data_IF_211044916671
#
_entry.id   IF_211044916671
#
_cell.length_a   1.000
_cell.length_b   1.000
_cell.length_c   1.000
_cell.angle_alpha   90.00
_cell.angle_beta   90.00
_cell.angle_gamma   90.00
#
_symmetry.space_group_name_H-M   'P 1'
#
loop_
_entity.id
_entity.type
_entity.pdbx_description
1 polymer ?
#
# COMPACT_ATOMS: atom_id res chain seq x y z
N UNK A 1 82.17 50.86 43.66
CA UNK A 1 82.39 51.68 44.94
C UNK A 1 80.83 51.93 44.84
N UNK A 2 80.07 51.25 46.04
CA UNK A 2 78.66 51.30 46.74
C UNK A 2 77.81 52.42 45.87
N UNK A 3 76.55 51.89 45.78
CA UNK A 3 75.09 51.44 46.28
C UNK A 3 74.72 52.61 46.86
N UNK A 4 73.76 52.35 46.70
CA UNK A 4 71.92 52.51 47.89
C UNK A 4 71.05 52.84 47.07
N UNK A 5 70.37 51.97 46.85
CA UNK A 5 68.71 51.67 46.63
C UNK A 5 67.85 53.27 47.45
N UNK A 6 66.89 53.78 46.77
CA UNK A 6 65.55 54.34 47.69
C UNK A 6 64.14 53.51 46.89
N UNK A 7 63.37 53.04 47.77
CA UNK A 7 62.14 52.88 47.68
C UNK A 7 61.24 53.94 48.00
N UNK A 8 60.05 53.64 46.54
CA UNK A 8 59.47 54.48 46.83
C UNK A 8 57.87 53.96 46.55
N UNK A 9 56.78 53.40 47.63
CA UNK A 9 55.72 53.03 47.61
C UNK A 9 54.56 53.74 47.14
N UNK A 10 53.75 53.83 45.78
CA UNK A 10 52.81 54.20 45.27
C UNK A 10 51.63 53.41 45.85
N UNK A 11 50.69 53.46 46.54
CA UNK A 11 49.14 52.94 46.90
C UNK A 11 48.85 53.31 45.78
N UNK A 12 48.26 52.86 45.29
CA UNK A 12 47.03 52.57 43.79
C UNK A 12 45.66 52.57 44.28
N UNK A 13 44.90 52.92 44.67
CA UNK A 13 43.14 52.56 44.82
C UNK A 13 42.51 52.20 43.70
N UNK A 14 42.48 50.65 43.84
CA UNK A 14 41.74 50.15 42.83
C UNK A 14 39.61 50.25 43.31
N UNK A 15 38.97 51.06 41.97
CA UNK A 15 38.09 51.17 42.08
C UNK A 15 37.33 49.78 41.79
N UNK A 16 36.97 49.36 42.19
CA UNK A 16 35.77 48.11 41.57
C UNK A 16 34.86 48.64 40.62
N UNK A 17 34.61 48.87 39.58
CA UNK A 17 33.49 48.71 38.35
C UNK A 17 33.24 47.46 38.46
N UNK A 18 31.83 47.21 39.08
CA UNK A 18 30.51 46.12 39.20
C UNK A 18 30.27 46.76 37.73
N UNK A 19 30.92 45.41 36.56
CA UNK A 19 29.85 45.06 35.26
C UNK A 19 29.03 43.84 35.64
N UNK A 20 27.96 44.10 35.56
CA UNK A 20 26.71 43.40 35.60
C UNK A 20 26.68 42.88 34.47
N UNK A 21 27.31 41.82 33.74
CA UNK A 21 27.70 41.16 32.42
C UNK A 21 26.19 40.74 32.58
N UNK A 22 25.07 40.84 31.48
CA UNK A 22 24.18 40.38 31.47
C UNK A 22 24.27 39.12 30.05
N UNK A 23 24.67 37.36 30.89
CA UNK A 23 24.33 36.56 29.88
C UNK A 23 22.90 36.45 29.40
N UNK A 24 23.26 36.62 28.35
CA UNK A 24 22.31 36.35 27.22
C UNK A 24 22.35 34.81 26.80
N UNK A 25 21.28 33.77 27.81
CA UNK A 25 21.45 32.76 27.23
C UNK A 25 20.82 32.59 25.57
N UNK A 26 21.80 32.34 24.95
CA UNK A 26 21.77 31.80 23.86
C UNK A 26 21.25 30.02 23.58
N UNK A 27 19.30 30.81 23.79
CA UNK A 27 18.79 29.55 23.45
C UNK A 27 19.69 28.80 22.54
N UNK A 28 19.80 27.33 22.31
CA UNK A 28 20.08 26.64 21.05
C UNK A 28 19.00 26.23 20.54
N UNK A 29 18.22 26.42 19.58
CA UNK A 29 17.34 26.07 18.67
C UNK A 29 17.75 24.78 18.97
N UNK A 30 17.27 23.39 19.21
CA UNK A 30 17.35 22.19 18.43
C UNK A 30 17.04 22.46 17.10
N UNK A 31 17.74 22.06 15.93
CA UNK A 31 17.18 22.10 14.43
C UNK A 31 16.84 20.48 14.53
N UNK A 32 15.17 20.40 14.99
CA UNK A 32 14.64 19.18 14.84
C UNK A 32 15.32 18.45 12.91
N UNK A 33 15.70 17.33 13.08
CA UNK A 33 16.32 16.80 11.76
C UNK A 33 14.91 16.28 11.38
N UNK A 34 14.52 16.44 10.15
CA UNK A 34 13.51 15.99 9.03
C UNK A 34 12.75 15.09 9.31
N UNK A 35 12.02 14.71 10.26
CA UNK A 35 11.99 12.99 10.23
C UNK A 35 11.77 12.49 8.74
N UNK A 36 12.41 11.21 8.51
CA UNK A 36 12.57 10.77 7.55
C UNK A 36 10.74 9.94 7.35
N UNK A 37 10.36 10.02 6.19
CA UNK A 37 9.35 9.63 5.74
C UNK A 37 9.51 8.10 5.61
N UNK A 38 8.23 7.43 6.29
CA UNK A 38 8.08 5.74 6.44
C UNK A 38 8.14 5.49 4.67
N UNK A 39 7.98 4.10 4.63
CA UNK A 39 8.07 3.69 2.91
C UNK A 39 6.54 3.68 2.94
N UNK A 40 5.44 3.21 3.79
CA UNK A 40 4.33 3.85 3.74
C UNK A 40 3.92 5.17 3.02
N UNK A 41 4.26 6.31 3.94
CA UNK A 41 4.54 7.51 3.29
C UNK A 41 4.63 8.24 2.17
N UNK A 42 6.06 7.40 1.77
CA UNK A 42 6.51 7.75 0.49
C UNK A 42 5.67 6.93 -0.62
N UNK A 43 5.25 5.63 -0.27
CA UNK A 43 4.62 5.03 -1.43
C UNK A 43 3.27 5.71 -1.82
N UNK A 44 2.43 6.36 -0.92
CA UNK A 44 1.33 7.18 -0.91
C UNK A 44 1.55 8.47 -1.51
N UNK A 45 2.43 9.19 -1.08
CA UNK A 45 2.81 9.99 -1.68
C UNK A 45 3.60 9.94 -2.96
N UNK A 46 3.96 8.98 -3.51
CA UNK A 46 3.78 8.32 -5.61
C UNK A 46 2.64 8.41 -5.65
N UNK A 47 1.78 7.63 -5.56
CA UNK A 47 0.75 7.58 -5.76
C UNK A 47 -0.29 8.61 -6.41
N UNK A 48 -0.19 9.38 -5.60
CA UNK A 48 -0.93 11.04 -5.06
C UNK A 48 0.12 11.69 -6.30
N UNK A 49 1.42 11.55 -6.44
CA UNK A 49 1.87 12.79 -6.86
C UNK A 49 1.64 12.82 -8.53
N UNK A 50 1.00 11.05 -8.67
CA UNK A 50 0.14 11.47 -10.26
C UNK A 50 -1.23 12.35 -10.53
N UNK A 51 -1.17 13.10 -9.36
CA UNK A 51 -2.77 14.06 -9.54
C UNK A 51 -2.20 15.50 -9.73
N UNK A 52 -1.12 15.30 -8.47
CA UNK A 52 -0.35 16.74 -7.93
C UNK A 52 0.49 16.82 -9.00
N UNK A 53 0.97 16.18 -9.63
CA UNK A 53 2.24 16.74 -10.65
C UNK A 53 3.81 16.71 -9.84
N UNK A 54 3.78 16.17 -8.32
CA UNK A 54 4.73 16.63 -7.49
C UNK A 54 6.10 15.77 -8.02
N UNK A 55 7.50 16.62 -8.16
CA UNK A 55 8.32 15.84 -8.78
C UNK A 55 9.52 14.99 -7.69
N UNK A 56 8.85 15.74 -5.97
CA UNK A 56 9.99 15.19 -5.06
C UNK A 56 9.68 13.73 -5.43
N UNK A 57 8.21 12.84 -4.94
CA UNK A 57 8.22 11.52 -4.59
C UNK A 57 9.01 10.71 -5.75
N UNK A 58 9.15 11.47 -7.07
CA UNK A 58 9.41 10.24 -8.35
C UNK A 58 10.94 10.10 -7.30
N UNK A 59 11.66 10.72 -6.77
CA UNK A 59 13.12 10.16 -6.23
C UNK A 59 12.87 9.43 -5.45
N UNK A 60 11.63 8.66 -4.65
CA UNK A 60 11.90 7.47 -3.63
C UNK A 60 11.83 6.06 -4.55
N UNK A 61 11.97 6.30 -6.02
CA UNK A 61 11.96 5.43 -7.07
C UNK A 61 13.57 4.95 -6.77
N UNK A 62 14.12 3.89 -6.57
CA UNK A 62 15.71 3.17 -7.18
C UNK A 62 15.61 3.44 -8.86
N UNK A 63 16.52 4.97 -9.14
CA UNK A 63 16.58 4.67 -10.22
C UNK A 63 17.46 3.89 -11.16
N UNK A 64 17.95 2.74 -10.60
CA UNK A 64 19.21 1.57 -11.16
C UNK A 64 18.22 0.60 -10.82
N UNK A 65 17.25 0.10 -10.18
CA UNK A 65 16.34 -0.89 -10.02
C UNK A 65 15.19 -0.47 -9.69
N UNK A 66 14.46 -0.75 -10.63
CA UNK A 66 12.79 -0.82 -10.57
C UNK A 66 12.56 -1.88 -11.77
N UNK A 67 11.71 -2.88 -11.16
CA UNK A 67 10.98 -3.89 -11.80
C UNK A 67 9.66 -3.29 -11.62
N UNK A 68 8.92 -3.74 -12.76
CA UNK A 68 7.47 -3.21 -12.97
C UNK A 68 6.94 -4.35 -13.58
N UNK A 69 5.96 -5.20 -12.46
CA UNK A 69 5.09 -5.97 -12.93
C UNK A 69 3.14 -5.51 -13.59
N UNK A 70 3.44 -4.10 -13.61
CA UNK A 70 2.11 -3.61 -15.01
C UNK A 70 2.77 -4.24 -16.24
N UNK A 71 2.02 -5.29 -17.16
CA UNK A 71 1.96 -5.53 -17.96
C UNK A 71 2.20 -4.56 -19.21
N UNK A 72 1.49 -3.29 -19.31
CA UNK A 72 0.84 -2.51 -20.07
C UNK A 72 1.99 -1.62 -19.71
N UNK A 73 2.58 -1.68 -18.99
CA UNK A 73 3.76 -0.09 -18.55
C UNK A 73 5.55 -1.03 -18.66
N UNK A 74 6.08 -0.37 -19.13
CA UNK A 74 7.80 -0.67 -19.42
C UNK A 74 8.13 -0.80 -18.50
N UNK A 75 9.35 -1.39 -18.03
CA UNK A 75 10.62 -1.65 -17.16
C UNK A 75 11.04 -0.76 -16.85
N UNK A 76 11.58 -0.43 -15.65
CA UNK A 76 12.64 0.44 -14.83
C UNK A 76 11.75 2.39 -14.89
N UNK A 77 12.54 3.04 -14.77
CA UNK A 77 11.99 4.35 -13.96
C UNK A 77 11.52 5.52 -15.46
N UNK A 78 11.75 4.01 -17.15
CA UNK A 78 11.40 5.03 -18.09
C UNK A 78 10.31 5.19 -18.52
N UNK A 79 9.87 3.81 -17.58
CA UNK A 79 8.20 2.97 -18.09
C UNK A 79 7.41 3.88 -17.09
N UNK A 80 7.64 4.10 -15.88
CA UNK A 80 6.87 5.22 -15.13
C UNK A 80 7.10 6.04 -15.81
N UNK A 81 8.23 7.37 -16.36
CA UNK A 81 7.79 8.18 -17.14
C UNK A 81 6.78 8.63 -18.55
N UNK A 82 7.16 7.29 -19.05
CA UNK A 82 6.23 7.33 -20.27
C UNK A 82 4.89 7.25 -19.61
N UNK A 83 4.42 6.35 -18.75
CA UNK A 83 3.16 6.78 -17.98
C UNK A 83 2.72 8.43 -17.81
N UNK A 84 3.81 8.76 -16.87
CA UNK A 84 3.41 10.26 -17.05
C UNK A 84 3.26 11.14 -18.40
N UNK A 85 3.74 11.01 -19.08
CA UNK A 85 3.94 11.96 -20.16
C UNK A 85 2.75 11.51 -20.81
N UNK A 86 2.28 10.17 -21.06
CA UNK A 86 0.77 9.76 -21.61
C UNK A 86 -0.07 10.49 -20.90
N UNK A 87 -0.10 11.08 -19.83
CA UNK A 87 -1.38 11.51 -19.21
C UNK A 87 -2.54 11.89 -20.03
N UNK A 88 -4.07 11.41 -19.63
CA UNK A 88 -4.79 11.83 -20.58
C UNK A 88 -5.15 13.58 -20.42
N UNK A 89 -6.22 14.26 -21.28
CA UNK A 89 -6.05 15.92 -21.27
C UNK A 89 -5.99 16.60 -20.13
N UNK A 90 -7.23 15.98 -19.17
CA UNK A 90 -7.84 16.10 -17.88
C UNK A 90 -6.78 15.72 -16.49
N UNK A 91 -5.33 15.05 -16.94
CA UNK A 91 -4.41 14.64 -16.00
C UNK A 91 -5.02 13.31 -15.63
N UNK A 92 -4.21 12.76 -14.47
CA UNK A 92 -4.30 12.05 -13.44
C UNK A 92 -5.24 12.05 -12.06
N UNK A 93 -6.56 11.25 -12.05
CA UNK A 93 -6.39 11.64 -10.43
C UNK A 93 -6.61 10.26 -9.50
N UNK A 94 -5.55 10.55 -8.50
CA UNK A 94 -5.54 9.27 -7.81
C UNK A 94 -5.09 9.33 -6.45
N UNK A 95 -6.04 8.74 -5.78
CA UNK A 95 -6.69 8.45 -4.32
C UNK A 95 -6.10 7.73 -3.38
N UNK A 96 -5.38 7.66 -2.50
CA UNK A 96 -5.12 6.48 -1.33
C UNK A 96 -6.15 6.01 -0.76
N UNK A 97 -6.91 5.37 -0.85
CA UNK A 97 -8.36 5.14 0.45
C UNK A 97 -7.70 4.36 1.34
N UNK A 98 -6.96 3.35 1.22
CA UNK A 98 -6.04 2.31 2.43
C UNK A 98 -4.52 2.42 2.20
N UNK A 99 -4.06 2.15 3.16
CA UNK A 99 -2.85 1.89 2.78
C UNK A 99 -1.70 1.40 4.00
N UNK A 100 -1.41 -0.04 3.73
CA UNK A 100 -0.81 -0.85 4.55
C UNK A 100 0.74 -1.04 4.53
N UNK A 101 1.53 -1.57 5.01
CA UNK A 101 2.85 -2.29 5.44
C UNK A 101 2.95 -3.29 5.75
N UNK A 102 3.86 -4.28 5.07
CA UNK A 102 4.30 -5.52 6.01
C UNK A 102 5.75 -5.65 5.12
N UNK A 103 6.85 -5.56 6.34
CA UNK A 103 8.23 -5.68 6.23
C UNK A 103 8.72 -5.17 5.10
N UNK A 104 9.16 -5.46 4.11
CA UNK A 104 9.35 -4.38 2.91
C UNK A 104 8.61 -3.92 1.89
N UNK A 105 7.44 -4.64 2.10
CA UNK A 105 6.32 -4.45 1.21
C UNK A 105 5.08 -3.14 1.96
N UNK A 106 4.83 -2.55 0.68
CA UNK A 106 3.83 -1.40 1.25
C UNK A 106 2.58 -1.78 0.26
N UNK A 107 1.50 -1.67 0.72
CA UNK A 107 0.08 -2.18 -0.59
C UNK A 107 -1.06 -1.16 -0.17
N UNK A 108 -1.37 -1.01 -1.42
CA UNK A 108 -2.32 0.40 -1.12
C UNK A 108 -3.62 0.12 -1.69
N UNK A 109 -5.20 0.78 -1.55
CA UNK A 109 -5.85 0.74 -2.43
C UNK A 109 -6.17 1.58 -2.77
N UNK A 110 -6.62 1.80 -4.12
CA UNK A 110 -6.43 3.20 -4.30
C UNK A 110 -7.84 3.67 -5.49
N UNK A 111 -8.09 5.02 -5.29
CA UNK A 111 -9.11 5.33 -6.43
C UNK A 111 -8.54 6.23 -7.76
N UNK A 112 -8.99 5.77 -8.82
CA UNK A 112 -7.79 6.46 -9.97
C UNK A 112 -9.15 6.96 -11.13
N UNK A 113 -8.42 8.14 -11.59
CA UNK A 113 -9.69 8.21 -12.56
C UNK A 113 -8.26 8.56 -13.66
N UNK A 114 -8.36 7.48 -14.56
CA UNK A 114 -7.24 7.93 -16.06
C UNK A 114 -7.98 7.17 -17.19
N UNK A 115 -8.38 7.80 -18.24
CA UNK A 115 -9.35 6.97 -19.47
C UNK A 115 -10.29 6.47 -18.70
N UNK A 116 -10.94 6.88 -17.56
CA UNK A 116 -12.21 6.83 -17.20
C UNK A 116 -11.83 6.21 -15.29
N UNK A 117 -12.63 6.02 -14.39
CA UNK A 117 -12.97 5.38 -13.13
C UNK A 117 -12.96 4.45 -13.07
N UNK A 118 -11.37 4.20 -11.76
CA UNK A 118 -10.77 2.44 -11.96
C UNK A 118 -10.55 2.77 -10.01
N UNK A 119 -10.77 1.58 -9.82
CA UNK A 119 -10.03 0.90 -8.52
C UNK A 119 -8.79 0.11 -8.42
N UNK A 120 -8.00 0.38 -7.72
CA UNK A 120 -6.59 -0.59 -7.66
C UNK A 120 -6.12 -1.00 -6.58
N UNK A 121 -5.27 -2.27 -7.06
CA UNK A 121 -4.41 -2.54 -5.99
C UNK A 121 -2.83 -2.25 -5.90
N UNK A 122 -1.68 -1.41 -5.58
CA UNK A 122 -0.99 -1.29 -5.68
C UNK A 122 0.24 -1.92 -4.72
N UNK A 123 1.19 -2.93 -5.17
CA UNK A 123 2.10 -3.18 -3.78
C UNK A 123 3.42 -2.73 -4.64
N UNK A 124 4.17 -1.70 -3.57
CA UNK A 124 5.51 -1.85 -3.70
C UNK A 124 6.38 -2.30 -2.75
N UNK A 125 7.51 -3.14 -3.50
CA UNK A 125 8.52 -3.60 -2.74
C UNK A 125 9.98 -2.61 -2.41
N UNK A 126 10.04 -1.98 -1.08
CA UNK A 126 11.04 -1.09 -1.00
C UNK A 126 12.67 -2.16 -0.52
N UNK A 127 13.76 -1.54 -0.92
CA UNK A 127 15.06 -1.88 -0.19
C UNK A 127 15.79 -0.65 -0.04
N UNK A 128 16.30 -0.14 1.13
CA UNK A 128 17.08 0.88 1.73
C UNK A 128 16.08 2.09 1.90
N UNK A 129 15.23 2.02 2.10
CA UNK A 129 14.22 3.47 1.80
C UNK A 129 13.88 3.44 0.89
N UNK A 130 14.42 3.06 -0.32
CA UNK A 130 13.54 3.19 -1.86
C UNK A 130 12.64 2.01 -2.38
N UNK A 131 12.00 2.47 -3.49
CA UNK A 131 10.96 1.66 -4.34
C UNK A 131 11.69 0.84 -5.32
N UNK A 132 11.72 -0.41 -5.18
CA UNK A 132 12.86 -1.25 -6.43
C UNK A 132 11.44 -1.99 -6.97
N UNK A 133 10.53 -2.58 -6.81
CA UNK A 133 9.76 -3.07 -7.60
C UNK A 133 7.91 -2.59 -7.70
N UNK A 134 7.14 -2.54 -8.19
CA UNK A 134 6.03 -2.52 -8.00
C UNK A 134 4.87 -3.31 -8.95
N UNK A 135 3.74 -3.84 -8.45
CA UNK A 135 3.13 -4.63 -8.97
C UNK A 135 1.69 -3.80 -8.68
N UNK A 136 0.39 -4.09 -9.75
CA UNK A 136 -0.85 -3.38 -9.49
C UNK A 136 -2.07 -4.47 -10.16
N UNK A 137 -2.87 -4.17 -9.80
CA UNK A 137 -4.25 -4.80 -10.37
C UNK A 137 -4.86 -4.04 -10.05
N UNK A 138 -5.93 -3.87 -11.88
CA UNK A 138 -6.80 -2.71 -11.73
C UNK A 138 -8.51 -2.89 -12.77
N UNK A 139 -9.46 -2.40 -12.09
CA UNK A 139 -10.64 -2.74 -12.58
C UNK A 139 -11.46 -1.43 -12.86
N UNK A 140 -12.24 -1.45 -13.22
CA UNK A 140 -13.29 -0.28 -13.48
C UNK A 140 -14.34 -0.44 -12.42
N UNK A 141 -14.61 1.24 -12.34
CA UNK A 141 -15.48 1.06 -10.90
C UNK A 141 -16.40 0.93 -11.43
N UNK A 142 -17.56 0.30 -11.05
CA UNK A 142 -18.99 -0.22 -11.14
C UNK A 142 -19.85 0.15 -10.31
N UNK A 143 -21.52 -0.18 -11.04
CA UNK A 143 -22.38 0.48 -10.00
C UNK A 143 -22.40 -1.11 -8.71
N UNK A 144 -22.72 0.13 -7.35
CA UNK A 144 -22.73 -0.91 -5.56
C UNK A 144 -23.19 -2.20 -6.67
N UNK A 145 -23.26 -3.13 -5.27
CA UNK A 145 -23.44 -4.29 -5.22
C UNK A 145 -24.73 -4.39 -4.84
N UNK A 146 -25.25 -5.45 -4.71
CA UNK A 146 -26.53 -5.68 -4.80
C UNK A 146 -27.49 -5.38 -3.18
N UNK A 147 -25.96 -4.95 -2.14
CA UNK A 147 -26.15 -4.63 -0.64
C UNK A 147 -26.09 -3.20 -1.11
N UNK A 148 -25.80 -2.94 -1.78
CA UNK A 148 -25.63 -0.95 -2.21
C UNK A 148 -24.39 -0.87 -1.64
N UNK A 149 -22.71 -1.57 -1.69
CA UNK A 149 -21.85 -1.63 -0.83
C UNK A 149 -20.99 -0.99 -2.64
N UNK A 150 -20.18 -0.19 -2.56
CA UNK A 150 -19.05 0.23 -3.60
C UNK A 150 -17.54 -0.50 -3.24
N UNK A 151 -17.06 -1.05 -4.14
CA UNK A 151 -15.64 -1.56 -4.29
C UNK A 151 -14.47 -0.73 -3.72
N UNK A 152 -15.23 0.45 -3.01
CA UNK A 152 -14.09 1.44 -2.33
C UNK A 152 -14.81 1.84 -1.22
N UNK A 153 -15.70 1.53 -0.66
CA UNK A 153 -16.26 1.94 0.64
C UNK A 153 -15.81 0.82 1.71
N UNK A 154 -15.96 0.78 2.78
CA UNK A 154 -15.90 0.15 4.34
C UNK A 154 -14.59 0.60 4.85
N UNK A 155 -14.19 -0.29 5.86
CA UNK A 155 -13.63 -0.07 7.12
C UNK A 155 -12.10 0.25 6.50
N UNK A 156 -11.45 1.49 7.09
CA UNK A 156 -10.17 1.79 6.79
C UNK A 156 -8.86 1.58 8.40
N UNK A 157 -10.01 1.58 9.66
CA UNK A 157 -9.07 1.83 9.88
C UNK A 157 -8.25 0.43 10.70
N UNK A 158 -6.76 0.56 10.55
CA UNK A 158 -6.08 -0.67 11.26
C UNK A 158 -5.93 -1.06 12.61
N UNK A 159 -6.49 -2.19 13.20
CA UNK A 159 -6.31 -2.57 14.44
C UNK A 159 -5.57 -3.80 14.38
N UNK A 160 -5.47 -4.23 15.64
CA UNK A 160 -4.95 -5.81 16.40
C UNK A 160 -3.79 -5.76 15.07
N UNK A 161 -2.88 -4.89 15.29
CA UNK A 161 -1.44 -5.26 14.89
C UNK A 161 -0.81 -6.06 15.45
N UNK A 162 -1.23 -6.55 16.85
CA UNK A 162 -0.16 -7.93 17.57
C UNK A 162 -0.92 -9.19 16.60
N UNK A 163 -1.74 -9.08 16.04
CA UNK A 163 -2.33 -10.35 15.45
C UNK A 163 -1.89 -10.82 13.97
N UNK A 164 -1.03 -9.13 13.63
CA UNK A 164 -0.82 -9.46 12.05
C UNK A 164 -0.51 -10.88 11.65
N UNK A 165 -0.10 -11.85 12.01
CA UNK A 165 0.67 -12.92 11.47
C UNK A 165 -0.09 -14.30 11.57
N UNK A 166 -1.27 -14.21 13.12
CA UNK A 166 -2.17 -15.05 13.06
C UNK A 166 -3.23 -14.80 11.82
N UNK A 167 -3.27 -13.28 11.55
CA UNK A 167 -4.62 -12.91 10.47
C UNK A 167 -4.37 -13.35 9.07
N UNK A 168 -2.72 -13.19 8.74
CA UNK A 168 -2.07 -13.70 7.62
C UNK A 168 -2.41 -14.94 7.18
N UNK A 169 -2.03 -16.07 8.40
CA UNK A 169 -1.81 -17.43 8.61
C UNK A 169 -3.53 -17.56 8.29
N UNK A 170 -4.65 -17.21 8.85
CA UNK A 170 -5.95 -17.64 8.59
C UNK A 170 -6.47 -17.43 7.10
N UNK A 171 -6.26 -16.11 6.85
CA UNK A 171 -5.93 -15.81 5.21
C UNK A 171 -5.54 -16.71 4.56
N UNK A 172 -4.00 -17.18 4.40
CA UNK A 172 -3.70 -17.97 3.01
C UNK A 172 -4.49 -19.74 3.40
N UNK A 173 -4.74 -20.12 4.82
CA UNK A 173 -5.71 -21.41 5.15
C UNK A 173 -6.64 -21.27 4.77
N UNK A 174 -7.40 -20.24 4.28
CA UNK A 174 -8.82 -19.55 3.78
C UNK A 174 -8.82 -19.81 2.00
N UNK A 175 -7.56 -18.72 1.48
CA UNK A 175 -7.02 -18.77 0.45
C UNK A 175 -7.04 -20.32 -0.07
N UNK A 176 -6.26 -21.32 0.50
CA UNK A 176 -5.98 -22.87 0.67
C UNK A 176 -6.75 -23.58 0.24
N UNK A 177 -7.82 -23.50 1.45
CA UNK A 177 -8.77 -24.70 1.75
C UNK A 177 -9.67 -24.39 0.92
N UNK A 178 -10.57 -22.91 0.83
CA UNK A 178 -11.62 -22.84 -0.06
C UNK A 178 -11.40 -22.81 -1.46
N UNK A 179 -10.29 -21.91 -1.85
CA UNK A 179 -10.36 -21.35 -2.89
C UNK A 179 -9.30 -22.03 -4.26
N UNK A 180 -8.18 -22.71 -3.54
CA UNK A 180 -7.74 -23.83 -4.29
C UNK A 180 -8.15 -24.88 -4.23
N UNK A 181 -8.76 -25.47 -3.04
CA UNK A 181 -9.13 -26.55 -2.74
C UNK A 181 -10.24 -27.21 -3.07
N UNK A 182 -11.26 -26.39 -2.68
CA UNK A 182 -12.58 -25.99 -3.11
C UNK A 182 -13.61 -26.79 -1.55
N UNK A 183 -12.94 -27.06 -0.82
CA UNK A 183 -13.51 -27.71 0.47
C UNK A 183 -14.80 -26.60 0.79
N UNK A 184 -15.70 -26.28 0.38
CA UNK A 184 -16.80 -25.59 0.47
C UNK A 184 -17.27 -25.62 2.38
N UNK A 185 -17.46 -27.12 2.74
CA UNK A 185 -17.61 -27.34 4.07
C UNK A 185 -16.64 -26.52 5.06
N UNK A 186 -15.86 -26.49 4.93
CA UNK A 186 -14.64 -25.18 5.25
C UNK A 186 -15.09 -23.66 5.85
N UNK A 187 -16.06 -22.89 5.01
CA UNK A 187 -16.12 -21.92 4.81
C UNK A 187 -16.48 -21.18 6.32
N UNK A 188 -17.05 -21.68 7.48
CA UNK A 188 -17.57 -21.06 8.31
C UNK A 188 -16.60 -21.26 9.37
N UNK A 189 -15.19 -22.20 9.07
CA UNK A 189 -13.95 -22.16 10.19
C UNK A 189 -13.15 -20.70 9.87
N UNK A 190 -13.43 -19.89 8.60
CA UNK A 190 -12.78 -18.75 8.47
C UNK A 190 -13.44 -17.26 8.26
N UNK A 191 -14.93 -17.42 7.60
CA UNK A 191 -15.57 -16.54 7.66
C UNK A 191 -16.71 -16.56 8.64
N UNK A 192 -17.03 -15.39 9.02
CA UNK A 192 -17.76 -14.98 10.06
C UNK A 192 -19.06 -15.39 9.13
N UNK A 193 -20.57 -15.83 10.57
CA UNK A 193 -21.72 -16.42 10.22
C UNK A 193 -22.53 -14.96 10.49
N UNK A 194 -21.69 -13.80 11.37
CA UNK A 194 -23.02 -13.04 11.96
C UNK A 194 -22.93 -11.70 11.16
N UNK A 195 -21.35 -11.51 10.56
CA UNK A 195 -21.52 -10.40 9.49
C UNK A 195 -20.25 -10.98 8.33
N UNK A 196 -20.20 -10.66 7.03
CA UNK A 196 -19.43 -10.63 6.08
C UNK A 196 -20.18 -9.83 4.96
N UNK A 197 -19.25 -8.43 4.73
CA UNK A 197 -19.59 -7.54 3.82
C UNK A 197 -18.48 -7.41 2.74
N UNK A 198 -19.83 -7.12 1.61
CA UNK A 198 -19.21 -7.85 0.38
C UNK A 198 -18.85 -6.65 -0.95
N UNK A 199 -17.74 -6.25 -0.99
CA UNK A 199 -17.57 -5.01 -1.90
C UNK A 199 -17.15 -5.80 -3.34
N UNK A 200 -17.10 -6.90 -3.70
CA UNK A 200 -16.92 -6.98 -5.27
C UNK A 200 -18.77 -6.46 -5.48
N UNK A 201 -18.55 -6.48 -6.99
CA UNK A 201 -20.14 -5.57 -7.65
C UNK A 201 -20.83 -6.29 -7.73
N UNK A 202 -20.61 -7.44 -8.21
CA UNK A 202 -21.50 -8.41 -8.29
C UNK A 202 -22.39 -9.44 -7.17
N UNK A 203 -21.48 -9.29 -6.00
CA UNK A 203 -21.85 -10.55 -4.95
C UNK A 203 -22.24 -9.29 -3.99
N UNK A 204 -23.49 -10.06 -3.41
CA UNK A 204 -23.96 -9.44 -2.06
C UNK A 204 -23.54 -9.82 -0.93
N UNK A 205 -24.01 -9.24 0.23
CA UNK A 205 -23.34 -9.23 1.71
C UNK A 205 -23.90 -10.63 2.50
N UNK A 206 -22.97 -11.27 2.99
CA UNK A 206 -23.43 -12.40 3.62
C UNK A 206 -22.68 -13.61 3.16
N UNK A 207 -22.76 -14.86 3.81
CA UNK A 207 -22.51 -15.95 3.11
C UNK A 207 -23.63 -16.25 2.18
N UNK A 208 -24.96 -16.08 2.09
CA UNK A 208 -26.12 -16.43 1.40
C UNK A 208 -25.79 -15.40 0.21
N UNK A 209 -25.06 -14.54 0.05
CA UNK A 209 -24.74 -13.77 -1.22
C UNK A 209 -23.59 -13.87 -1.76
N UNK A 210 -22.44 -14.85 -1.23
CA UNK A 210 -21.21 -15.30 -2.01
C UNK A 210 -22.04 -16.87 -2.32
N UNK A 211 -22.50 -17.78 -1.45
CA UNK A 211 -23.49 -18.72 -2.04
C UNK A 211 -24.05 -18.96 -3.14
N UNK A 212 -25.57 -17.73 -3.44
CA UNK A 212 -26.07 -17.17 -4.62
C UNK A 212 -24.96 -17.24 -5.68
N UNK A 213 -24.01 -16.00 -5.70
CA UNK A 213 -23.22 -15.60 -6.50
C UNK A 213 -22.25 -16.70 -6.92
N UNK A 214 -21.91 -18.14 -6.63
CA UNK A 214 -21.40 -19.14 -6.77
C UNK A 214 -22.32 -20.48 -7.47
N UNK A 215 -23.40 -20.48 -6.86
CA UNK A 215 -24.35 -20.93 -7.71
C UNK A 215 -24.69 -20.40 -9.69
N UNK A 216 -24.76 -19.28 -8.98
CA UNK A 216 -25.08 -18.20 -10.06
C UNK A 216 -23.86 -18.88 -11.09
N UNK A 217 -22.32 -18.90 -10.75
CA UNK A 217 -21.27 -18.92 -11.70
C UNK A 217 -21.39 -20.31 -12.65
N UNK A 218 -22.06 -21.40 -11.46
CA UNK A 218 -22.16 -22.89 -11.79
C UNK A 218 -23.25 -22.94 -12.77
N UNK A 219 -24.24 -22.26 -12.99
CA UNK A 219 -25.35 -22.45 -13.28
C UNK A 219 -24.86 -21.76 -15.22
N UNK A 220 -24.68 -20.62 -15.08
CA UNK A 220 -24.20 -20.66 -16.21
C UNK A 220 -22.81 -21.03 -17.06
N UNK A 221 -22.45 -22.20 -16.45
CA UNK A 221 -21.00 -22.67 -16.96
C UNK A 221 -19.42 -21.33 -16.76
N UNK A 222 -19.50 -20.43 -15.73
CA UNK A 222 -18.60 -19.47 -15.95
C UNK A 222 -17.76 -20.35 -14.62
N UNK A 223 -16.54 -19.21 -14.50
CA UNK A 223 -15.25 -20.44 -13.60
C UNK A 223 -14.99 -18.99 -13.05
N UNK A 224 -14.75 -19.26 -11.38
CA UNK A 224 -14.33 -18.51 -10.25
C UNK A 224 -12.81 -19.73 -10.00
N UNK A 225 -11.87 -19.77 -10.38
CA UNK A 225 -11.16 -20.60 -10.42
C UNK A 225 -9.95 -19.97 -9.60
N UNK A 226 -9.37 -20.28 -8.35
CA UNK A 226 -7.54 -20.05 -8.08
C UNK A 226 -7.09 -21.14 -8.48
N UNK A 227 -5.88 -21.32 -9.06
CA UNK A 227 -4.56 -22.03 -9.46
C UNK A 227 -3.71 -21.79 -8.53
N UNK A 228 -3.23 -20.58 -7.93
CA UNK A 228 -1.89 -20.61 -7.34
C UNK A 228 -2.12 -19.16 -6.74
N UNK A 229 -1.50 -19.16 -5.00
CA UNK A 229 -1.19 -18.31 -4.45
C UNK A 229 0.41 -17.62 -4.44
N UNK A 230 0.29 -16.65 -4.92
CA UNK A 230 1.82 -16.26 -4.84
C UNK A 230 2.24 -15.42 -3.91
N UNK A 231 1.16 -14.52 -3.18
CA UNK A 231 1.60 -13.93 -1.85
C UNK A 231 0.54 -13.74 -0.89
N UNK A 232 0.71 -13.58 0.33
CA UNK A 232 -0.21 -13.19 1.52
C UNK A 232 0.59 -11.77 2.04
N UNK A 233 0.34 -10.95 1.95
CA UNK A 233 0.55 -9.66 2.91
C UNK A 233 -0.69 -8.77 4.28
N UNK A 234 0.19 -8.61 4.59
CA UNK A 234 -0.83 -7.96 5.84
C UNK A 234 -0.25 -7.01 7.53
N UNK A 235 -1.35 -6.18 7.45
CA UNK A 235 -0.70 -5.63 8.42
C UNK A 235 -2.23 -5.45 9.39
N UNK A 236 -1.96 -5.62 10.63
CA UNK A 236 -3.14 -5.84 11.86
C UNK A 236 -4.23 -6.67 11.30
N UNK A 237 -5.56 -6.02 11.07
CA UNK A 237 -6.77 -6.70 10.92
C UNK A 237 -6.88 -6.78 9.33
N UNK A 238 -5.72 -6.31 8.42
CA UNK A 238 -6.05 -6.31 7.23
C UNK A 238 -5.34 -7.30 6.64
N UNK A 239 -5.59 -8.08 5.46
CA UNK A 239 -4.85 -8.82 4.77
C UNK A 239 -5.13 -9.17 3.24
N UNK A 240 -3.72 -8.90 2.61
CA UNK A 240 -4.22 -9.08 1.07
C UNK A 240 -3.24 -10.48 1.06
N UNK A 241 -4.34 -10.84 -0.35
CA UNK A 241 -3.76 -12.11 -1.01
C UNK A 241 -3.82 -11.56 -2.46
N UNK A 242 -2.35 -12.14 -3.14
CA UNK A 242 -2.16 -12.61 -4.77
C UNK A 242 -2.20 -13.64 -5.27
N UNK A 243 -3.33 -14.07 -6.54
CA UNK A 243 -3.38 -15.15 -6.72
C UNK A 243 -3.40 -14.99 -8.22
N UNK A 244 -3.04 -15.74 -9.09
CA UNK A 244 -3.35 -16.75 -10.12
C UNK A 244 -4.50 -17.61 -10.64
N UNK A 245 -5.59 -17.17 -11.72
CA UNK A 245 -6.54 -18.31 -11.52
C UNK A 245 -7.08 -17.96 -13.30
N UNK A 246 -8.36 -18.47 -13.19
CA UNK A 246 -9.36 -18.44 -14.46
C UNK A 246 -10.56 -17.95 -13.86
N UNK A 247 -11.28 -16.96 -14.96
CA UNK A 247 -12.42 -16.32 -14.13
C UNK A 247 -13.33 -16.03 -15.66
N UNK A 248 -14.52 -16.05 -15.34
CA UNK A 248 -15.93 -15.93 -16.04
C UNK A 248 -15.76 -17.58 -17.37
N UNK A 249 -15.22 -16.67 -18.54
CA UNK A 249 -15.28 -18.10 -19.58
C UNK A 249 -14.02 -18.99 -19.72
N UNK A 250 -13.09 -18.40 -19.00
CA UNK A 250 -11.59 -19.12 -19.06
C UNK A 250 -10.77 -18.20 -19.07
N UNK A 251 -11.04 -16.96 -18.61
CA UNK A 251 -9.94 -16.03 -18.72
C UNK A 251 -8.74 -15.72 -17.96
N UNK A 252 -7.57 -16.13 -18.25
CA UNK A 252 -6.72 -16.01 -17.27
C UNK A 252 -6.04 -14.77 -16.82
N UNK A 253 -6.28 -14.94 -15.36
CA UNK A 253 -6.81 -13.73 -14.10
C UNK A 253 -5.66 -13.30 -13.34
N UNK A 254 -5.66 -12.17 -12.86
CA UNK A 254 -4.84 -12.16 -11.77
C UNK A 254 -6.16 -11.99 -10.35
N UNK A 255 -5.80 -12.19 -9.44
CA UNK A 255 -6.86 -11.88 -8.00
C UNK A 255 -5.89 -11.61 -6.88
N UNK A 256 -6.82 -10.21 -6.80
CA UNK A 256 -6.05 -9.03 -5.45
C UNK A 256 -7.23 -8.99 -4.50
N UNK A 257 -7.35 -10.11 -3.49
CA UNK A 257 -8.08 -9.95 -2.32
C UNK A 257 -8.24 -9.42 -1.12
N UNK A 258 -8.45 -8.23 -0.54
CA UNK A 258 -8.05 -7.61 0.51
C UNK A 258 -9.24 -8.36 1.46
N UNK A 259 -8.50 -9.07 2.90
CA UNK A 259 -9.67 -9.33 3.80
C UNK A 259 -9.61 -8.63 4.75
N UNK A 260 -10.82 -8.37 5.52
CA UNK A 260 -10.32 -7.48 6.99
C UNK A 260 -11.04 -8.58 7.96
N UNK A 261 -10.55 -8.14 9.09
CA UNK A 261 -10.94 -9.85 10.08
C UNK A 261 -11.10 -9.20 11.35
N UNK A 262 -11.96 -9.72 11.96
CA UNK A 262 -12.12 -9.35 13.80
C UNK A 262 -12.38 -10.30 14.11
N UNK A 263 -11.78 -10.79 15.41
CA UNK A 263 -12.04 -12.24 16.24
C UNK A 263 -11.38 -12.89 16.06
N UNK A 264 -10.48 -12.87 14.65
CA UNK A 264 -9.75 -14.40 13.72
C UNK A 264 -10.89 -14.89 12.60
N UNK A 265 -11.91 -13.86 12.22
CA UNK A 265 -12.76 -14.49 11.02
C UNK A 265 -12.70 -13.03 10.20
N UNK A 266 -12.81 -13.69 8.79
CA UNK A 266 -13.20 -12.74 7.83
C UNK A 266 -14.63 -12.03 8.13
N UNK A 267 -14.45 -10.86 7.80
CA UNK A 267 -15.57 -9.96 8.08
C UNK A 267 -16.08 -8.98 7.22
N UNK A 268 -14.85 -8.91 6.29
CA UNK A 268 -15.18 -8.06 4.93
C UNK A 268 -14.16 -8.41 3.88
N UNK A 269 -14.29 -8.07 2.67
CA UNK A 269 -14.20 -8.50 1.55
C UNK A 269 -14.21 -7.19 0.39
N UNK A 270 -12.65 -6.82 -0.06
CA UNK A 270 -12.88 -6.34 -1.46
C UNK A 270 -11.83 -7.61 -2.52
N UNK A 271 -12.49 -6.97 -3.54
CA UNK A 271 -11.01 -7.77 -4.90
C UNK A 271 -11.24 -6.97 -5.79
N UNK A 272 -10.22 -7.53 -7.13
CA UNK A 272 -10.07 -7.12 -8.00
C UNK A 272 -9.57 -8.10 -8.84
N UNK A 273 -9.94 -8.02 -10.07
CA UNK A 273 -9.82 -9.03 -10.93
C UNK A 273 -9.25 -8.69 -12.21
N UNK A 274 -8.15 -8.96 -12.95
CA UNK A 274 -8.11 -8.39 -13.69
C UNK A 274 -7.80 -9.26 -15.06
N UNK A 275 -7.55 -9.30 -15.99
CA UNK A 275 -7.26 -10.35 -17.22
C UNK A 275 -6.11 -10.29 -17.34
N UNK A 276 -5.20 -11.26 -17.77
CA UNK A 276 -3.40 -11.39 -17.53
C UNK A 276 -3.53 -11.16 -19.62
N UNK A 277 -2.77 -10.22 -19.80
CA UNK A 277 -2.78 -9.41 -21.32
C UNK A 277 -1.76 -10.97 -21.76
N UNK A 278 -2.05 -11.53 -23.14
CA UNK A 278 -1.54 -12.19 -24.13
C UNK A 278 0.42 -11.29 -24.41
N UNK A 279 1.62 -12.37 -23.96
CA UNK A 279 2.43 -12.02 -23.72
C UNK A 279 3.23 -11.22 -24.93
N UNK A 280 2.53 -11.04 -26.20
CA UNK A 280 2.90 -10.40 -27.72
C UNK A 280 2.33 -9.43 -27.43
N UNK A 281 1.65 -8.71 -25.83
CA UNK A 281 1.30 -7.84 -25.54
C UNK A 281 1.61 -6.70 -25.16
N UNK A 282 2.60 -7.79 -23.79
CA UNK A 282 3.37 -7.32 -22.78
C UNK A 282 4.64 -6.13 -22.89
N UNK A 283 4.36 -5.17 -22.43
CA UNK A 283 5.69 -3.88 -22.53
C UNK A 283 6.70 -4.24 -21.68
N UNK A 284 6.63 -5.52 -20.69
CA UNK A 284 7.77 -5.70 -19.87
C UNK A 284 7.90 -7.31 -19.99
N UNK A 285 8.41 -8.05 -19.48
CA UNK A 285 9.06 -9.47 -19.45
C UNK A 285 9.09 -9.96 -18.72
N UNK A 286 9.19 -8.97 -17.03
CA UNK A 286 8.90 -9.80 -15.63
C UNK A 286 8.02 -10.67 -15.27
N UNK A 287 6.89 -10.31 -16.11
CA UNK A 287 5.88 -11.32 -15.62
C UNK A 287 4.71 -10.65 -14.98
N UNK A 288 3.73 -10.99 -14.56
CA UNK A 288 2.48 -10.51 -13.61
C UNK A 288 2.35 -10.84 -11.92
N UNK A 289 3.40 -11.86 -11.64
CA UNK A 289 3.53 -12.34 -10.35
C UNK A 289 5.09 -12.11 -9.65
N UNK A 290 5.05 -12.59 -8.64
CA UNK A 290 6.33 -12.95 -8.05
C UNK A 290 7.35 -13.84 -8.16
#
# INVERSE_FOLDING_TARGET
>A
MKAITFFSIIALAILSMNCSGNKQSMSQTKQETPMELTNKEKAVALIESLQTGAQEPIGYINPSKYIQHNLAVGNGLEGFGEVVKNAPPDGFKAKVIRAFEDGDFVFLHTEYDFFGPKVGFDVFRFEEGKIVEHWDNLAEITSPNPSGRTQLDGATEITDQDKTEANKATVKAFVTDILLNGEADKMTDYVSTETYLQHNSGIADGLEGLGGALQYFAENGLLLQYDKLHRVLGEGNFVLTISEGKFGKGDHVAYYDLFRLEGGKIVEHWDIIETILPEDQWKNSNGKFF
#
